data_IF_244880128530
#
_entry.id   IF_244880128530
#
_cell.length_a   1.000
_cell.length_b   1.000
_cell.length_c   1.000
_cell.angle_alpha   90.00
_cell.angle_beta   90.00
_cell.angle_gamma   90.00
#
_symmetry.space_group_name_H-M   'P 1'
#
loop_
_entity.id
_entity.type
_entity.pdbx_description
1 polymer ?
#
# COMPACT_ATOMS: atom_id res chain seq x y z
N UNK A 1 -14.24 -7.65 12.00
CA UNK A 1 -12.97 -7.11 11.94
C UNK A 1 -11.68 -8.07 12.00
N UNK A 2 -11.09 -8.07 11.24
CA UNK A 2 -9.42 -9.06 11.18
C UNK A 2 -8.12 -8.26 11.43
N UNK A 3 -7.30 -8.72 12.43
CA UNK A 3 -6.11 -8.24 12.91
C UNK A 3 -5.35 -9.40 12.34
N UNK A 4 -4.36 -8.94 11.38
CA UNK A 4 -2.67 -9.04 10.83
C UNK A 4 -1.80 -8.48 11.24
N UNK A 5 -0.96 -9.29 12.03
CA UNK A 5 0.50 -8.91 12.17
C UNK A 5 1.46 -8.63 11.16
N UNK A 6 2.30 -7.98 11.17
CA UNK A 6 3.72 -7.93 9.85
C UNK A 6 4.83 -7.31 10.46
N UNK A 7 5.51 -8.24 10.69
CA UNK A 7 7.27 -8.16 10.96
C UNK A 7 8.27 -8.47 10.46
N UNK A 8 9.51 -8.27 10.52
CA UNK A 8 10.87 -8.53 10.58
C UNK A 8 11.61 -9.62 11.17
N UNK A 9 11.36 -10.91 10.51
CA UNK A 9 12.19 -12.10 11.78
C UNK A 9 13.90 -11.46 11.68
N UNK A 10 14.30 -12.38 12.62
CA UNK A 10 15.73 -12.51 13.00
C UNK A 10 16.50 -12.93 11.68
N UNK A 11 15.81 -13.72 10.88
CA UNK A 11 16.06 -14.10 8.67
C UNK A 11 16.08 -12.80 8.18
N UNK A 12 15.64 -11.87 8.65
CA UNK A 12 15.17 -11.01 7.79
C UNK A 12 13.85 -11.27 7.08
N UNK A 13 13.20 -12.31 7.14
CA UNK A 13 11.87 -12.57 6.76
C UNK A 13 10.98 -11.70 7.01
N UNK A 14 10.08 -11.06 5.84
CA UNK A 14 8.87 -10.54 6.16
C UNK A 14 7.69 -11.49 6.57
N UNK A 15 7.22 -11.40 7.61
CA UNK A 15 6.10 -12.12 8.20
C UNK A 15 4.77 -11.65 8.24
N UNK A 16 3.88 -12.19 7.77
CA UNK A 16 3.00 -11.59 7.67
C UNK A 16 1.73 -12.94 8.71
N UNK A 17 1.25 -12.63 9.62
CA UNK A 17 -0.10 -13.51 10.39
C UNK A 17 -1.17 -13.16 10.60
N UNK A 18 -1.95 -13.95 10.57
CA UNK A 18 -3.65 -13.45 11.04
C UNK A 18 -3.51 -13.33 12.38
N UNK A 19 -3.86 -12.44 13.26
CA UNK A 19 -3.73 -12.68 14.86
C UNK A 19 -5.32 -13.32 15.29
N UNK A 20 -6.01 -12.09 14.60
CA UNK A 20 -7.29 -12.82 15.04
C UNK A 20 -8.62 -12.46 14.23
N UNK A 21 -9.84 -12.91 14.55
CA UNK A 21 -11.09 -12.92 13.71
C UNK A 21 -12.26 -12.23 14.93
N UNK A 22 -12.17 -10.50 15.28
CA UNK A 22 -13.04 -10.51 15.88
C UNK A 22 -14.45 -9.91 15.32
N UNK A 23 -15.85 -10.71 16.04
CA UNK A 23 -17.28 -10.47 15.22
C UNK A 23 -17.12 -9.00 15.98
N UNK A 24 -17.34 -8.48 15.54
CA UNK A 24 -18.12 -7.07 16.26
C UNK A 24 -19.65 -6.76 15.73
N UNK A 25 -20.53 -6.85 16.41
CA UNK A 25 -21.39 -6.29 16.27
C UNK A 25 -22.09 -4.76 16.34
N UNK A 26 -22.72 -4.39 15.21
CA UNK A 26 -23.38 -2.72 15.35
C UNK A 26 -23.54 -2.64 16.38
N UNK A 27 -23.83 -1.11 17.24
CA UNK A 27 -22.71 -0.36 16.76
C UNK A 27 -21.13 -0.39 16.42
N UNK A 28 -20.50 -0.41 15.43
CA UNK A 28 -19.10 -0.56 15.29
C UNK A 28 -17.85 0.97 15.61
N UNK A 29 -17.95 1.16 16.78
CA UNK A 29 -17.58 2.84 17.21
C UNK A 29 -16.05 2.54 17.21
N UNK A 30 -15.47 3.60 17.80
CA UNK A 30 -13.46 3.46 17.54
C UNK A 30 -13.49 3.14 18.69
N UNK A 31 -13.94 3.45 20.04
CA UNK A 31 -13.95 2.77 20.95
C UNK A 31 -13.44 1.33 21.06
N UNK A 32 -14.92 1.00 20.66
CA UNK A 32 -14.96 -1.08 20.55
C UNK A 32 -13.82 -1.53 19.82
N UNK A 33 -13.68 -0.59 18.85
CA UNK A 33 -12.68 -1.11 17.59
C UNK A 33 -10.92 -1.15 18.40
N UNK A 34 -10.66 0.15 18.91
CA UNK A 34 -9.39 -0.17 19.85
C UNK A 34 -9.72 -1.08 21.10
N UNK A 35 -10.39 -1.13 21.47
CA UNK A 35 -11.00 -2.22 22.76
C UNK A 35 -10.38 -3.68 22.08
N UNK A 36 -11.11 -3.89 21.21
CA UNK A 36 -10.79 -5.43 20.57
C UNK A 36 -9.29 -5.26 20.06
N UNK A 37 -8.57 -4.31 19.21
CA UNK A 37 -7.01 -4.35 18.83
C UNK A 37 -6.35 -4.56 20.11
N UNK A 38 -6.29 -3.66 20.92
CA UNK A 38 -5.44 -4.06 22.19
C UNK A 38 -5.68 -5.17 22.89
N UNK A 39 -6.64 -5.41 23.24
CA UNK A 39 -7.50 -6.89 23.90
C UNK A 39 -5.94 -8.26 23.37
N UNK A 40 -6.44 -8.06 21.86
CA UNK A 40 -5.74 -8.66 20.67
C UNK A 40 -4.21 -8.54 20.74
N UNK A 41 -3.81 -7.52 21.01
CA UNK A 41 -2.27 -7.03 21.44
C UNK A 41 -1.94 -7.81 22.87
N UNK A 42 -3.05 -7.28 23.56
CA UNK A 42 -2.24 -8.14 24.93
C UNK A 42 -2.50 -9.32 25.08
N UNK A 43 -3.41 -10.44 24.66
CA UNK A 43 -3.87 -12.00 24.40
C UNK A 43 -2.55 -12.37 23.58
N UNK A 44 -1.67 -11.82 22.55
CA UNK A 44 -0.78 -11.97 22.36
C UNK A 44 0.98 -11.75 23.18
N UNK A 45 0.88 -11.15 24.20
CA UNK A 45 1.85 -10.60 24.12
C UNK A 45 2.66 -9.63 23.78
N UNK A 46 2.63 -8.86 22.54
CA UNK A 46 3.33 -8.12 21.79
C UNK A 46 3.27 -6.89 22.11
N UNK A 47 2.31 -6.72 23.19
CA UNK A 47 1.97 -4.72 23.62
C UNK A 47 3.37 -3.75 23.18
N UNK A 48 4.34 -3.90 23.61
CA UNK A 48 5.99 -3.58 23.46
C UNK A 48 6.74 -3.77 22.10
N UNK A 49 5.96 -4.62 21.68
CA UNK A 49 6.56 -4.38 19.84
C UNK A 49 5.74 -3.93 18.99
N UNK A 50 4.41 -3.33 19.04
CA UNK A 50 3.25 -2.46 18.19
C UNK A 50 4.52 -0.89 18.13
N UNK A 51 4.61 -0.71 16.52
CA UNK A 51 5.01 0.71 15.89
C UNK A 51 4.30 1.13 15.11
N UNK A 52 3.58 0.34 14.64
CA UNK A 52 2.38 1.12 13.22
C UNK A 52 1.72 0.32 13.51
N UNK A 53 -0.08 0.81 13.33
CA UNK A 53 -0.96 0.68 12.78
C UNK A 53 -1.69 1.44 11.52
N UNK A 54 -1.90 0.38 10.88
CA UNK A 54 -2.96 0.32 9.38
C UNK A 54 -4.36 0.30 9.47
N UNK A 55 -4.57 1.36 8.71
CA UNK A 55 -6.17 0.91 9.12
C UNK A 55 -7.12 1.75 7.66
N UNK A 56 -8.14 1.39 7.46
CA UNK A 56 -8.76 1.91 6.08
C UNK A 56 -9.14 3.53 6.71
N UNK A 57 -10.28 4.18 5.83
CA UNK A 57 -10.54 5.53 6.11
C UNK A 57 -11.77 5.46 6.62
N UNK A 58 -12.16 4.52 7.08
CA UNK A 58 -13.47 4.96 8.15
C UNK A 58 -13.29 5.98 9.23
N UNK A 59 -14.72 6.80 9.65
CA UNK A 59 -14.03 7.81 10.52
C UNK A 59 -13.70 7.08 12.41
N UNK A 60 -14.82 6.00 12.45
CA UNK A 60 -14.64 5.60 13.39
C UNK A 60 -13.04 4.79 13.96
N UNK A 61 -12.37 4.40 13.15
CA UNK A 61 -10.67 4.25 13.05
C UNK A 61 -9.67 5.18 13.50
N UNK A 62 -10.40 6.69 12.89
CA UNK A 62 -9.49 7.82 13.63
C UNK A 62 -9.71 8.01 15.27
N UNK A 63 -10.89 7.40 15.63
CA UNK A 63 -10.83 7.55 17.58
C UNK A 63 -10.45 6.23 17.53
N UNK A 64 -10.25 5.44 17.27
CA UNK A 64 -10.18 3.85 17.49
C UNK A 64 -7.82 4.10 17.44
N UNK A 65 -7.58 4.93 16.79
CA UNK A 65 -6.11 5.60 16.64
C UNK A 65 -6.02 5.89 17.95
N UNK A 66 -6.67 6.95 18.13
CA UNK A 66 -6.51 8.08 18.91
C UNK A 66 -6.32 7.38 20.43
N UNK A 67 -7.57 6.09 20.87
CA UNK A 67 -7.38 5.98 21.92
C UNK A 67 -5.92 4.70 22.18
N UNK A 68 -5.67 3.93 20.97
CA UNK A 68 -4.69 3.13 21.11
C UNK A 68 -3.22 4.42 21.28
N UNK A 69 -3.01 4.88 20.70
CA UNK A 69 -2.25 5.77 20.38
C UNK A 69 -1.69 6.53 22.15
N UNK A 70 -3.09 7.00 22.87
CA UNK A 70 -2.68 7.20 24.34
C UNK A 70 -2.39 6.05 24.99
N UNK A 71 -2.84 5.14 24.99
CA UNK A 71 -2.91 3.58 25.73
C UNK A 71 -1.47 3.33 25.70
N UNK A 72 -1.00 3.28 24.65
CA UNK A 72 0.34 2.59 23.97
C UNK A 72 1.13 3.30 25.03
N UNK A 73 1.07 4.61 24.58
CA UNK A 73 2.16 6.17 25.19
C UNK A 73 2.17 5.75 26.72
N UNK A 74 1.15 5.40 27.58
CA UNK A 74 0.93 5.55 28.84
C UNK A 74 2.12 4.06 29.04
N UNK A 75 2.11 3.03 28.16
CA UNK A 75 3.15 1.39 28.58
C UNK A 75 4.71 1.83 28.00
N UNK A 76 4.40 2.73 27.13
CA UNK A 76 5.82 2.55 26.67
C UNK A 76 6.21 3.46 25.76
N UNK A 77 6.84 4.52 25.58
CA UNK A 77 8.05 5.35 24.90
C UNK A 77 7.55 4.95 23.18
N UNK A 78 6.53 6.04 22.65
CA UNK A 78 6.87 5.36 21.37
C UNK A 78 7.13 5.83 20.31
N UNK A 79 7.87 5.28 19.27
CA UNK A 79 9.30 5.54 18.17
C UNK A 79 9.06 6.94 17.50
N UNK A 80 9.51 8.04 17.39
CA UNK A 80 9.28 9.23 16.96
C UNK A 80 8.37 10.14 17.25
N UNK A 81 7.84 9.80 18.76
CA UNK A 81 6.77 10.50 19.73
C UNK A 81 5.66 9.83 19.18
N UNK A 82 5.05 8.79 18.75
CA UNK A 82 3.97 8.59 17.40
C UNK A 82 4.32 9.33 16.51
N UNK A 83 4.52 9.92 15.97
CA UNK A 83 4.27 10.54 14.40
C UNK A 83 4.09 9.50 13.61
N UNK A 84 4.85 7.93 13.48
CA UNK A 84 4.34 7.22 12.88
C UNK A 84 3.22 6.15 13.12
N UNK A 85 2.70 6.12 14.21
CA UNK A 85 1.72 5.11 14.38
C UNK A 85 0.62 4.93 14.10
N UNK A 86 0.49 5.68 12.89
CA UNK A 86 -0.87 5.94 12.24
C UNK A 86 -0.59 5.66 10.51
N UNK A 87 -0.95 4.79 10.04
CA UNK A 87 -1.01 5.03 8.06
C UNK A 87 -2.35 4.92 8.03
N UNK A 88 -2.86 5.71 6.92
CA UNK A 88 -3.91 5.25 6.29
C UNK A 88 -3.73 4.32 5.16
N UNK A 89 -4.75 3.16 5.05
CA UNK A 89 -4.48 2.38 3.73
C UNK A 89 -4.26 3.05 2.63
N UNK A 90 -3.20 2.79 1.74
CA UNK A 90 -3.16 3.86 0.50
C UNK A 90 -4.01 3.36 -0.57
N UNK A 91 -3.74 1.57 -0.79
CA UNK A 91 -5.18 0.89 -1.59
C UNK A 91 -6.21 1.15 -1.35
N UNK A 92 -6.82 1.39 0.43
CA UNK A 92 -8.28 2.22 0.08
C UNK A 92 -8.36 3.68 -0.38
N UNK A 93 -7.43 4.71 -0.08
CA UNK A 93 -7.60 5.76 -0.81
C UNK A 93 -7.30 5.98 -2.03
N UNK A 94 -6.71 4.87 -2.97
CA UNK A 94 -6.92 4.89 -3.95
C UNK A 94 -8.26 4.34 -4.74
N UNK A 95 -8.77 3.50 -4.12
CA UNK A 95 -10.80 3.25 -3.93
C UNK A 95 -11.41 4.30 -3.78
N UNK A 96 -11.16 5.28 -3.10
CA UNK A 96 -12.01 6.43 -2.87
C UNK A 96 -12.01 7.28 -3.96
N UNK A 97 -10.39 7.72 -4.14
CA UNK A 97 -10.09 8.54 -5.30
C UNK A 97 -10.69 8.08 -6.68
N UNK A 98 -10.66 6.79 -7.40
CA UNK A 98 -11.40 6.01 -8.43
C UNK A 98 -12.47 5.92 -8.33
N UNK A 99 -13.08 6.13 -7.03
CA UNK A 99 -14.53 6.11 -7.45
C UNK A 99 -15.30 7.02 -7.35
N UNK A 100 -14.70 8.05 -6.64
CA UNK A 100 -15.37 10.00 -7.31
C UNK A 100 -15.17 10.02 -8.47
N UNK A 101 -14.15 9.33 -9.12
CA UNK A 101 -13.90 9.55 -10.60
C UNK A 101 -14.92 8.87 -11.38
N UNK A 102 -15.21 7.44 -11.50
CA UNK A 102 -16.36 6.59 -11.59
C UNK A 102 -17.55 7.03 -11.95
N UNK A 103 -17.87 7.63 -10.41
CA UNK A 103 -19.45 8.65 -10.84
C UNK A 103 -19.47 9.26 -11.64
N UNK A 104 -19.04 9.81 -12.60
CA UNK A 104 -18.74 10.65 -13.89
C UNK A 104 -19.42 10.03 -14.77
N UNK A 105 -19.49 8.55 -14.92
CA UNK A 105 -19.63 7.78 -16.20
C UNK A 105 -20.42 6.36 -15.26
N UNK A 106 -21.55 7.06 -14.17
CA UNK A 106 -21.84 5.34 -13.16
C UNK A 106 -23.24 5.04 -13.78
N UNK A 107 -23.88 5.99 -14.73
CA UNK A 107 -25.18 5.41 -15.78
C UNK A 107 -24.23 4.34 -17.04
N UNK A 108 -23.36 4.32 -17.71
CA UNK A 108 -22.27 3.57 -18.42
C UNK A 108 -21.64 2.47 -17.81
N UNK A 109 -21.45 2.53 -16.25
CA UNK A 109 -21.04 1.54 -16.16
C UNK A 109 -21.93 0.48 -15.26
N UNK A 110 -23.21 1.03 -14.58
CA UNK A 110 -23.89 0.51 -14.53
C UNK A 110 -24.78 -0.56 -15.69
N UNK A 111 -24.88 0.26 -17.37
CA UNK A 111 -25.48 -0.29 -18.23
C UNK A 111 -24.69 -1.59 -18.22
N UNK A 112 -23.28 -1.22 -18.57
CA UNK A 112 -22.51 -2.14 -18.46
C UNK A 112 -22.15 -3.52 -17.85
N UNK A 113 -22.49 -2.99 -16.58
CA UNK A 113 -22.71 -4.49 -15.41
C UNK A 113 -23.99 -5.24 -15.72
N UNK A 114 -25.31 -3.99 -15.31
CA UNK A 114 -25.96 -5.21 -16.15
C UNK A 114 -26.29 -6.49 -17.21
N UNK A 115 -25.39 -6.13 -18.54
CA UNK A 115 -25.20 -6.71 -19.57
C UNK A 115 -24.61 -8.07 -18.92
N UNK A 116 -23.00 -7.45 -18.32
CA UNK A 116 -22.70 -8.57 -17.76
C UNK A 116 -22.92 -9.80 -17.08
N UNK A 117 -24.12 -9.01 -16.00
CA UNK A 117 -24.46 -9.85 -14.89
C UNK A 117 -25.92 -10.54 -15.99
N UNK A 118 -26.48 -10.19 -16.42
CA UNK A 118 -27.55 -11.07 -18.03
C UNK A 118 -26.94 -11.96 -18.44
N UNK A 119 -25.81 -11.90 -19.23
CA UNK A 119 -25.08 -12.78 -19.99
C UNK A 119 -24.29 -14.03 -18.88
N UNK A 120 -23.45 -13.69 -17.74
CA UNK A 120 -22.94 -14.79 -17.05
C UNK A 120 -24.24 -15.23 -15.99
N UNK A 121 -25.36 -14.72 -15.60
CA UNK A 121 -26.64 -15.58 -15.08
C UNK A 121 -26.92 -16.85 -15.59
N UNK A 122 -26.72 -16.56 -16.55
CA UNK A 122 -27.91 -17.92 -17.25
C UNK A 122 -26.51 -18.77 -18.25
N UNK A 123 -26.84 -20.36 -17.82
CA UNK A 123 -25.43 -20.74 -18.70
C UNK A 123 -25.79 -21.04 -20.34
N UNK A 124 -27.19 -21.10 -20.53
CA UNK A 124 -27.40 -20.87 -21.90
C UNK A 124 -27.28 -19.25 -22.71
N UNK A 125 -27.10 -18.35 -21.73
CA UNK A 125 -27.21 -16.84 -22.50
C UNK A 125 -25.13 -16.72 -22.24
N UNK A 126 -24.40 -17.51 -21.66
CA UNK A 126 -23.05 -17.71 -21.91
C UNK A 126 -23.05 -18.47 -22.85
N UNK A 127 -23.89 -19.76 -23.36
CA UNK A 127 -23.30 -20.22 -24.20
C UNK A 127 -23.38 -19.73 -25.85
N UNK A 128 -24.54 -18.61 -26.29
CA UNK A 128 -25.00 -18.21 -27.06
C UNK A 128 -24.11 -16.74 -27.19
N UNK A 129 -23.69 -15.84 -26.08
CA UNK A 129 -22.15 -15.18 -26.00
C UNK A 129 -21.30 -15.40 -26.67
N UNK A 130 -21.19 -17.01 -25.92
CA UNK A 130 -19.57 -17.47 -26.50
C UNK A 130 -19.73 -17.58 -28.31
N UNK A 131 -20.76 -18.37 -28.84
CA UNK A 131 -21.07 -18.44 -29.94
C UNK A 131 -20.83 -17.55 -31.09
N UNK A 132 -21.46 -16.45 -30.59
CA UNK A 132 -21.58 -15.10 -31.51
C UNK A 132 -20.05 -14.38 -31.13
N UNK A 133 -19.49 -14.34 -30.19
CA UNK A 133 -18.11 -13.70 -30.31
C UNK A 133 -17.21 -14.40 -30.61
N UNK A 134 -17.07 -15.98 -31.02
CA UNK A 134 -16.68 -17.38 -31.81
C UNK A 134 -17.04 -16.71 -33.76
N UNK A 135 -18.27 -16.26 -33.74
CA UNK A 135 -18.69 -16.09 -35.23
C UNK A 135 -17.72 -14.85 -35.89
N UNK A 136 -17.38 -13.74 -34.39
CA UNK A 136 -16.67 -12.75 -35.04
C UNK A 136 -15.33 -12.82 -34.79
N UNK A 137 -14.74 -13.77 -34.57
CA UNK A 137 -13.04 -14.11 -34.59
C UNK A 137 -12.56 -13.13 -33.13
N UNK A 138 -13.77 -12.87 -31.91
CA UNK A 138 -12.90 -12.59 -30.82
C UNK A 138 -12.42 -13.46 -29.91
N UNK A 139 -11.24 -13.78 -29.27
CA UNK A 139 -11.00 -14.38 -28.68
C UNK A 139 -11.28 -14.38 -27.51
N UNK A 140 -12.10 -15.54 -27.25
CA UNK A 140 -12.95 -15.82 -25.82
C UNK A 140 -12.51 -16.10 -24.20
N UNK A 141 -12.74 -14.88 -23.94
CA UNK A 141 -12.44 -15.12 -22.13
C UNK A 141 -14.25 -14.42 -21.44
N UNK A 142 -14.45 -15.45 -20.68
CA UNK A 142 -15.59 -15.14 -19.56
C UNK A 142 -15.93 -13.73 -19.04
N UNK A 143 -16.96 -13.05 -19.52
CA UNK A 143 -16.96 -11.47 -18.88
C UNK A 143 -16.84 -11.67 -17.59
N UNK A 144 -16.14 -10.52 -16.99
CA UNK A 144 -15.97 -10.27 -15.92
C UNK A 144 -16.94 -9.64 -14.48
N UNK A 145 -17.73 -10.23 -13.50
CA UNK A 145 -18.13 -9.41 -12.51
C UNK A 145 -17.82 -8.42 -12.36
N UNK A 146 -18.63 -7.51 -11.96
CA UNK A 146 -18.37 -6.09 -11.07
C UNK A 146 -18.34 -6.27 -9.51
N UNK A 147 -17.61 -5.75 -8.48
CA UNK A 147 -17.65 -5.25 -7.17
C UNK A 147 -17.58 -4.23 -6.39
N UNK A 148 -18.99 -3.18 -6.71
CA UNK A 148 -19.07 -2.15 -6.58
C UNK A 148 -18.32 -1.35 -5.84
N UNK A 149 -17.55 -2.25 -4.46
CA UNK A 149 -16.63 -1.37 -3.53
C UNK A 149 -15.28 -1.82 -4.26
N UNK A 150 -15.04 -2.39 -5.14
CA UNK A 150 -13.78 -2.56 -5.48
C UNK A 150 -13.45 -2.38 -6.45
N UNK A 151 -12.87 -0.88 -6.78
CA UNK A 151 -12.98 -0.36 -7.89
C UNK A 151 -11.93 -1.18 -9.66
N UNK A 152 -10.84 -1.43 -8.74
CA UNK A 152 -10.24 -2.61 -9.61
C UNK A 152 -11.11 -3.61 -10.28
N UNK A 153 -11.73 -4.23 -9.75
CA UNK A 153 -12.88 -5.04 -10.46
C UNK A 153 -13.99 -4.45 -11.25
N UNK A 154 -14.13 -3.29 -11.32
CA UNK A 154 -14.89 -2.62 -11.80
C UNK A 154 -14.07 -1.81 -13.55
N UNK A 155 -12.92 -1.74 -13.40
CA UNK A 155 -11.81 -1.83 -14.11
C UNK A 155 -11.90 -2.99 -14.85
N UNK A 156 -11.16 -4.04 -14.26
CA UNK A 156 -11.27 -5.50 -15.08
C UNK A 156 -12.33 -6.08 -15.92
N UNK A 157 -13.78 -5.44 -15.09
CA UNK A 157 -14.79 -5.68 -16.13
C UNK A 157 -15.18 -4.62 -17.21
N UNK A 158 -15.00 -3.37 -17.28
CA UNK A 158 -15.19 -2.68 -18.18
C UNK A 158 -13.69 -2.68 -19.51
N UNK A 159 -12.74 -3.08 -18.62
CA UNK A 159 -11.65 -3.70 -19.66
C UNK A 159 -11.88 -4.62 -20.20
N UNK A 160 -11.92 -5.84 -19.91
CA UNK A 160 -12.84 -7.19 -20.40
C UNK A 160 -14.28 -6.96 -21.50
N UNK A 161 -15.07 -6.13 -20.85
CA UNK A 161 -16.27 -6.01 -21.84
C UNK A 161 -15.72 -5.38 -22.82
N UNK A 162 -14.87 -4.29 -22.89
CA UNK A 162 -14.59 -3.49 -24.34
C UNK A 162 -14.48 -4.57 -25.23
N UNK A 163 -13.88 -5.47 -25.04
CA UNK A 163 -12.93 -6.45 -26.21
C UNK A 163 -14.52 -7.02 -26.65
N UNK A 164 -15.69 -7.16 -25.92
CA UNK A 164 -17.03 -7.66 -26.63
C UNK A 164 -17.69 -6.92 -27.10
N UNK A 165 -17.61 -5.21 -26.95
CA UNK A 165 -18.22 -4.00 -27.66
C UNK A 165 -19.58 -4.45 -29.17
N UNK A 166 -18.66 -5.50 -29.85
CA UNK A 166 -19.83 -5.74 -31.24
C UNK A 166 -20.47 -6.64 -31.00
N UNK A 167 -20.28 -7.67 -29.92
CA UNK A 167 -20.81 -9.25 -29.72
C UNK A 167 -22.40 -8.65 -28.55
N UNK A 168 -22.16 -7.67 -27.89
CA UNK A 168 -23.73 -7.01 -27.24
C UNK A 168 -24.87 -6.55 -28.00
N UNK A 169 -25.02 -5.59 -29.43
CA UNK A 169 -25.61 -6.09 -30.22
C UNK A 169 -26.25 -7.29 -30.68
N UNK A 170 -25.25 -8.07 -30.91
CA UNK A 170 -25.70 -9.24 -31.47
C UNK A 170 -26.59 -10.41 -30.77
N UNK A 171 -25.97 -10.03 -29.13
CA UNK A 171 -26.72 -11.15 -28.57
C UNK A 171 -28.36 -10.26 -28.12
N UNK A 172 -28.63 -9.05 -28.70
CA UNK A 172 -29.70 -8.44 -28.81
C UNK A 172 -30.61 -8.68 -29.80
N UNK A 173 -30.48 -8.50 -30.83
CA UNK A 173 -30.88 -9.16 -32.27
C UNK A 173 -31.26 -11.10 -31.55
N UNK A 174 -30.59 -11.43 -30.70
CA UNK A 174 -31.08 -13.01 -30.57
C UNK A 174 -31.47 -13.20 -29.04
N UNK A 175 -31.50 -12.48 -28.36
CA UNK A 175 -32.40 -13.42 -27.13
C UNK A 175 -32.95 -11.64 -26.60
N UNK A 176 -34.46 -11.62 -26.84
CA UNK A 176 -35.23 -10.30 -26.60
C UNK A 176 -35.76 -9.96 -25.30
N UNK A 177 -35.27 -10.82 -24.57
CA UNK A 177 -35.10 -10.45 -23.19
C UNK A 177 -34.07 -9.46 -22.75
N UNK A 178 -32.89 -9.40 -23.73
CA UNK A 178 -31.83 -8.36 -23.40
C UNK A 178 -32.23 -6.84 -23.86
N UNK A 179 -32.63 -6.45 -22.14
CA UNK A 179 -32.54 -4.65 -22.57
C UNK A 179 -31.67 -4.29 -22.21
N UNK A 180 -30.53 -4.38 -21.81
CA UNK A 180 -29.32 -3.89 -21.19
C UNK A 180 -28.36 -4.10 -22.29
N UNK A 181 -28.69 -3.99 -23.27
CA UNK A 181 -27.51 -3.67 -24.28
C UNK A 181 -27.12 -1.89 -24.42
N UNK A 182 -25.36 -1.73 -24.38
CA UNK A 182 -24.90 -0.56 -23.85
C UNK A 182 -25.07 0.36 -25.22
N UNK A 183 -25.07 1.32 -25.19
CA UNK A 183 -24.96 2.75 -26.49
C UNK A 183 -23.69 2.40 -27.40
N UNK A 184 -23.55 2.37 -28.38
CA UNK A 184 -22.13 2.24 -29.25
C UNK A 184 -21.24 3.48 -28.73
N UNK A 185 -21.70 4.83 -28.61
CA UNK A 185 -21.22 5.84 -27.99
C UNK A 185 -20.43 5.81 -26.08
N UNK A 186 -21.16 5.08 -25.76
CA UNK A 186 -20.66 4.44 -24.31
C UNK A 186 -19.21 3.74 -24.30
N UNK A 187 -18.26 3.07 -25.60
CA UNK A 187 -17.65 2.51 -25.60
C UNK A 187 -16.49 3.34 -25.88
N UNK A 188 -16.83 4.36 -26.52
CA UNK A 188 -15.48 5.58 -26.51
C UNK A 188 -14.81 6.11 -25.57
N UNK A 189 -16.18 6.26 -24.53
CA UNK A 189 -16.46 6.87 -23.12
C UNK A 189 -15.51 6.19 -22.17
N UNK A 190 -15.50 5.15 -22.17
CA UNK A 190 -15.24 3.78 -21.34
C UNK A 190 -13.64 3.68 -21.98
N UNK A 191 -12.96 3.50 -23.08
CA UNK A 191 -11.75 3.71 -23.71
C UNK A 191 -10.89 4.56 -22.92
N UNK A 192 -11.66 5.86 -23.10
CA UNK A 192 -10.80 6.88 -22.77
C UNK A 192 -10.13 7.00 -20.82
N UNK A 193 -11.41 6.49 -20.48
CA UNK A 193 -11.74 6.19 -18.79
C UNK A 193 -10.61 5.10 -18.57
N UNK A 194 -10.99 4.12 -19.63
CA UNK A 194 -9.86 2.46 -19.15
C UNK A 194 -8.21 3.04 -19.05
N UNK A 195 -7.91 3.90 -20.09
CA UNK A 195 -6.60 4.63 -20.31
C UNK A 195 -5.66 5.35 -18.97
N UNK A 196 -6.60 6.08 -18.54
CA UNK A 196 -6.78 6.39 -17.02
C UNK A 196 -6.11 5.48 -16.05
N UNK A 197 -7.80 4.85 -15.82
CA UNK A 197 -7.66 3.82 -14.85
C UNK A 197 -6.43 2.73 -14.75
N UNK A 198 -5.67 2.10 -16.20
CA UNK A 198 -5.08 1.47 -16.02
C UNK A 198 -3.93 2.01 -15.47
N UNK A 199 -3.49 2.77 -15.15
CA UNK A 199 -2.30 3.39 -14.30
C UNK A 199 -2.40 3.41 -12.93
N UNK A 200 -3.58 3.47 -12.56
CA UNK A 200 -3.82 3.58 -11.37
C UNK A 200 -3.99 2.12 -10.73
N UNK A 201 -4.43 1.03 -11.67
CA UNK A 201 -4.91 -0.06 -11.60
C UNK A 201 -3.41 -1.21 -11.40
N UNK A 202 -1.99 -0.27 -11.97
CA UNK A 202 -0.87 -0.82 -11.88
C UNK A 202 -0.43 -0.32 -10.70
N UNK A 203 0.00 0.76 -9.91
CA UNK A 203 0.23 1.25 -8.90
C UNK A 203 -0.65 0.58 -7.84
N UNK A 204 -2.40 -0.01 -8.19
CA UNK A 204 -2.87 -0.27 -6.65
C UNK A 204 -2.19 -1.74 -6.96
N UNK A 205 -1.78 -2.46 -7.70
CA UNK A 205 -0.92 -4.03 -7.77
C UNK A 205 0.26 -3.61 -7.33
N UNK A 206 1.07 -3.23 -7.22
CA UNK A 206 2.40 -2.61 -6.41
C UNK A 206 2.29 -2.55 -5.53
N UNK A 207 0.67 -1.77 -4.93
CA UNK A 207 0.98 -1.35 -3.18
C UNK A 207 0.07 -2.12 -2.76
N UNK A 208 -0.90 -3.09 -2.79
CA UNK A 208 -1.24 -4.06 -2.08
C UNK A 208 -0.50 -5.52 -2.26
N UNK A 209 0.21 -5.46 -2.46
CA UNK A 209 1.37 -7.04 -2.85
C UNK A 209 1.31 -6.93 -0.94
N UNK A 210 2.12 -8.40 -1.23
CA UNK A 210 1.87 -9.31 0.33
C UNK A 210 2.89 -10.27 0.44
N UNK A 211 3.88 -10.46 -0.68
CA UNK A 211 4.92 -11.08 -0.59
C UNK A 211 6.42 -10.27 -0.68
N UNK A 212 6.44 -8.94 -0.61
CA UNK A 212 7.34 -8.26 -0.49
C UNK A 212 7.15 -6.97 0.14
N UNK A 213 7.81 -6.16 0.50
CA UNK A 213 7.91 -4.87 1.02
C UNK A 213 7.32 -3.93 0.41
N UNK A 214 5.91 -2.99 0.68
CA UNK A 214 5.37 -2.32 -0.55
C UNK A 214 5.32 -0.96 -0.07
N UNK A 215 6.15 -0.42 1.36
CA UNK A 215 6.55 0.88 2.37
C UNK A 215 7.03 1.99 1.14
N UNK A 216 8.60 1.11 1.19
CA UNK A 216 9.47 2.01 -0.03
C UNK A 216 8.72 1.86 -1.42
N UNK A 217 8.04 1.62 -2.02
CA UNK A 217 7.71 1.82 -3.22
C UNK A 217 6.04 2.86 -3.05
N UNK A 218 5.65 2.88 -1.95
CA UNK A 218 4.69 3.53 -2.34
C UNK A 218 4.59 5.35 -2.94
N UNK A 219 5.78 6.10 -2.51
CA UNK A 219 6.25 7.40 -2.73
C UNK A 219 6.42 7.56 -4.08
N UNK A 220 6.79 6.28 -4.97
CA UNK A 220 6.99 5.93 -6.44
C UNK A 220 5.44 6.09 -7.45
N UNK A 221 4.78 4.98 -6.51
CA UNK A 221 3.47 5.13 -7.25
C UNK A 221 2.57 6.11 -6.90
N UNK A 222 2.69 6.66 -5.99
CA UNK A 222 1.41 7.81 -5.40
C UNK A 222 2.20 9.12 -6.65
N UNK A 223 3.26 9.46 -6.58
CA UNK A 223 3.88 10.12 -7.75
C UNK A 223 3.93 10.21 -9.00
N UNK A 224 3.49 8.41 -9.58
CA UNK A 224 2.83 8.79 -10.96
C UNK A 224 1.58 9.07 -11.03
N UNK A 225 0.89 8.46 -10.17
CA UNK A 225 -0.26 9.26 -9.83
C UNK A 225 -1.07 10.46 -10.31
N UNK A 226 -0.13 11.19 -9.05
CA UNK A 226 0.14 12.62 -9.32
C UNK A 226 0.02 13.25 -10.89
N UNK A 227 1.34 12.87 -11.32
CA UNK A 227 1.60 13.28 -12.87
C UNK A 227 0.10 12.67 -13.91
N UNK A 228 -0.23 11.61 -13.54
CA UNK A 228 -1.22 11.46 -14.65
C UNK A 228 -2.33 12.54 -14.38
N UNK A 229 -2.59 12.62 -13.30
CA UNK A 229 -3.88 13.64 -12.56
C UNK A 229 -3.83 15.16 -12.95
N UNK A 230 -2.35 15.72 -12.81
CA UNK A 230 -2.04 16.74 -13.06
C UNK A 230 -2.16 17.22 -14.87
N UNK A 231 -1.48 16.51 -15.38
CA UNK A 231 -1.54 16.34 -16.69
C UNK A 231 -2.59 16.07 -17.28
N UNK A 232 -4.11 15.48 -16.81
CA UNK A 232 -4.62 15.34 -17.54
C UNK A 232 -5.98 16.66 -16.85
N UNK A 233 -5.88 17.45 -15.77
CA UNK A 233 -6.54 18.33 -14.85
C UNK A 233 -7.09 19.33 -16.20
N UNK A 234 -6.92 19.29 -17.52
CA UNK A 234 -7.42 20.24 -18.16
C UNK A 234 -7.50 19.95 -19.64
N UNK A 235 -8.03 18.62 -19.56
CA UNK A 235 -7.95 17.57 -20.45
C UNK A 235 -9.23 18.11 -21.56
N UNK A 236 -8.86 18.02 -23.00
CA UNK A 236 -10.11 19.09 -23.91
C UNK A 236 -11.32 18.19 -23.51
N UNK A 237 -11.20 17.09 -23.18
CA UNK A 237 -13.02 15.80 -23.40
C UNK A 237 -13.35 16.63 -21.80
N UNK A 238 -14.69 17.27 -22.19
CA UNK A 238 -15.40 17.57 -20.88
C UNK A 238 -15.46 16.72 -19.79
N UNK A 239 -16.14 15.82 -19.93
CA UNK A 239 -16.24 14.50 -18.99
C UNK A 239 -15.19 14.19 -18.32
N UNK A 240 -14.05 13.58 -19.46
CA UNK A 240 -12.67 13.23 -18.40
C UNK A 240 -12.00 14.34 -17.32
N UNK A 241 -11.68 15.90 -18.04
CA UNK A 241 -11.36 17.03 -17.27
C UNK A 241 -12.77 16.70 -15.81
N UNK A 242 -13.86 16.67 -16.17
CA UNK A 242 -14.49 16.55 -14.48
C UNK A 242 -14.46 15.21 -14.29
N UNK A 243 -13.95 14.26 -14.34
CA UNK A 243 -13.31 13.58 -13.49
C UNK A 243 -11.89 13.46 -12.30
N UNK A 244 -11.61 13.98 -14.17
CA UNK A 244 -10.16 13.85 -13.39
C UNK A 244 -10.17 14.92 -12.21
N UNK A 245 -10.57 16.21 -12.55
CA UNK A 245 -10.40 17.19 -11.11
C UNK A 245 -11.81 16.65 -9.78
N UNK A 246 -12.22 15.67 -9.90
CA UNK A 246 -13.06 14.69 -8.89
C UNK A 246 -12.01 14.18 -8.17
N UNK A 247 -10.84 13.32 -9.17
CA UNK A 247 -10.14 12.18 -8.48
C UNK A 247 -9.15 12.85 -7.94
N UNK A 248 -8.64 14.26 -8.41
CA UNK A 248 -7.72 14.97 -8.34
C UNK A 248 -7.75 15.94 -6.97
N UNK A 249 -9.22 16.64 -6.68
CA UNK A 249 -9.33 16.83 -5.27
C UNK A 249 -9.45 15.93 -4.53
N UNK A 250 -9.77 14.76 -4.38
CA UNK A 250 -10.15 13.66 -3.66
C UNK A 250 -8.66 13.00 -3.18
N UNK A 251 -7.84 13.02 -4.52
CA UNK A 251 -6.12 12.80 -3.96
C UNK A 251 -5.52 13.97 -2.69
N UNK A 252 -6.03 15.27 -3.67
CA UNK A 252 -5.27 16.46 -2.87
C UNK A 252 -5.37 16.34 -0.65
N UNK A 253 -6.50 15.80 -1.14
CA UNK A 253 -6.74 15.54 0.85
C UNK A 253 -6.75 14.92 1.03
N UNK A 254 -5.77 13.65 0.45
CA UNK A 254 -5.20 12.71 1.58
C UNK A 254 -3.94 12.84 1.31
N UNK A 255 -3.54 13.30 0.35
CA UNK A 255 -1.59 13.33 -0.14
C UNK A 255 -1.62 14.53 -0.42
N UNK A 256 -2.40 15.78 -0.30
CA UNK A 256 -1.93 17.04 -0.06
C UNK A 256 -0.50 17.42 0.80
N UNK A 257 -0.89 16.78 1.88
CA UNK A 257 -0.12 16.70 3.13
C UNK A 257 0.77 15.72 3.12
N UNK A 258 2.38 16.15 3.55
CA UNK A 258 3.26 14.23 3.64
C UNK A 258 2.87 14.15 4.39
N UNK A 259 3.26 12.28 4.04
CA UNK A 259 2.66 11.02 4.77
C UNK A 259 4.45 11.05 5.19
N UNK A 260 4.79 10.57 6.31
CA UNK A 260 5.98 10.99 7.12
C UNK A 260 6.48 9.52 7.07
N UNK A 261 5.75 8.41 6.82
CA UNK A 261 6.14 6.86 7.02
C UNK A 261 6.82 6.63 5.57
N UNK A 262 5.50 7.04 4.46
CA UNK A 262 6.07 6.43 3.34
C UNK A 262 6.98 7.49 3.00
N UNK A 263 7.64 8.61 3.47
CA UNK A 263 8.71 9.17 2.82
C UNK A 263 10.19 8.48 3.42
N UNK A 264 9.99 8.18 4.91
CA UNK A 264 11.21 7.64 5.57
C UNK A 264 11.46 6.16 4.94
N UNK A 265 10.52 5.50 4.32
CA UNK A 265 10.41 4.29 4.02
C UNK A 265 11.17 4.02 2.80
N UNK A 266 10.98 5.23 1.74
CA UNK A 266 11.17 5.48 0.70
C UNK A 266 12.53 5.80 0.61
N UNK A 267 13.11 6.54 2.07
CA UNK A 267 14.77 6.86 1.89
C UNK A 267 15.60 5.89 2.41
N UNK A 268 14.57 4.92 2.96
CA UNK A 268 15.51 3.52 3.55
C UNK A 268 15.45 2.66 2.77
N UNK A 269 15.45 3.25 1.71
CA UNK A 269 15.71 2.34 -0.10
C UNK A 269 16.88 2.40 -0.21
N UNK A 270 17.86 1.59 -0.73
CA UNK A 270 19.37 2.28 -0.82
C UNK A 270 19.38 2.31 -1.97
N UNK A 271 18.39 2.23 -3.42
CA UNK A 271 18.42 2.86 -4.55
C UNK A 271 18.30 4.03 -5.03
N UNK A 272 17.67 4.70 -3.64
CA UNK A 272 16.77 5.93 -3.60
C UNK A 272 17.09 6.95 -2.61
N UNK A 273 17.90 6.57 -1.45
CA UNK A 273 18.03 7.33 -0.44
C UNK A 273 17.11 8.71 0.01
N UNK A 274 18.00 9.61 0.20
CA UNK A 274 17.33 10.89 0.32
C UNK A 274 16.52 12.03 -0.86
N UNK A 275 17.38 10.99 -2.46
CA UNK A 275 16.75 11.53 -3.48
C UNK A 275 15.89 11.27 -4.36
N UNK A 276 15.38 10.73 -3.54
CA UNK A 276 13.98 10.25 -3.95
C UNK A 276 12.71 11.62 -3.27
N UNK A 277 13.01 11.90 -1.98
CA UNK A 277 12.30 13.10 -1.90
C UNK A 277 12.83 14.43 -2.58
N UNK A 278 13.59 14.57 -2.36
CA UNK A 278 14.05 15.91 -3.65
C UNK A 278 13.63 16.01 -4.53
N UNK A 279 13.45 14.66 -5.00
CA UNK A 279 12.96 14.81 -6.38
C UNK A 279 11.42 14.49 -6.94
N UNK A 280 10.82 13.51 -5.39
CA UNK A 280 9.61 13.40 -5.75
C UNK A 280 8.54 14.65 -5.14
N UNK A 281 8.91 15.25 -4.16
CA UNK A 281 8.31 16.48 -3.22
C UNK A 281 8.13 17.67 -4.27
N UNK A 282 9.00 17.95 -5.47
CA UNK A 282 8.78 19.38 -6.33
C UNK A 282 7.63 18.98 -7.38
N UNK A 283 7.07 17.78 -7.04
CA UNK A 283 6.05 17.07 -8.20
C UNK A 283 4.99 16.61 -7.29
N UNK A 284 5.02 16.84 -6.30
CA UNK A 284 3.98 16.73 -5.38
C UNK A 284 3.34 18.14 -5.06
N UNK A 285 3.80 19.05 -4.34
CA UNK A 285 3.68 20.32 -3.62
C UNK A 285 4.04 21.43 -3.96
N UNK A 286 3.59 23.00 -3.94
CA UNK A 286 4.05 23.53 -4.16
C UNK A 286 5.70 23.87 -3.26
N UNK A 287 6.67 24.71 -4.38
CA UNK A 287 8.10 24.49 -4.08
C UNK A 287 8.72 24.98 -2.17
N UNK A 288 7.71 25.67 -1.90
CA UNK A 288 7.75 26.15 -0.10
C UNK A 288 7.51 25.40 0.52
N UNK A 289 6.74 24.70 0.26
CA UNK A 289 5.69 22.96 1.26
C UNK A 289 7.01 21.62 0.62
N UNK A 290 7.29 21.69 -0.50
CA UNK A 290 8.19 20.60 -0.72
C UNK A 290 9.50 20.77 -0.20
N UNK A 291 9.91 22.16 0.38
CA UNK A 291 11.30 22.17 0.87
C UNK A 291 10.93 22.05 2.52
N UNK A 292 10.22 22.30 2.90
CA UNK A 292 10.31 22.22 4.51
C UNK A 292 9.77 20.48 4.70
N UNK A 293 8.65 19.71 3.81
CA UNK A 293 8.73 18.51 4.15
C UNK A 293 9.79 18.08 4.05
N UNK A 294 10.73 18.47 2.95
CA UNK A 294 12.23 17.76 2.92
C UNK A 294 12.71 17.51 4.34
N UNK A 295 12.74 19.16 4.74
CA UNK A 295 13.58 19.33 5.87
C UNK A 295 12.87 18.60 7.37
N UNK A 296 11.68 18.54 7.31
CA UNK A 296 10.42 17.94 8.31
C UNK A 296 11.31 16.49 8.25
N UNK A 297 10.97 15.60 7.10
CA UNK A 297 11.25 14.46 6.60
C UNK A 297 12.68 14.18 7.17
N UNK A 298 13.79 14.85 6.58
CA UNK A 298 15.32 14.38 6.92
C UNK A 298 15.11 14.75 8.87
N UNK A 299 14.58 15.77 9.53
CA UNK A 299 14.84 15.73 10.71
C UNK A 299 14.20 14.27 11.46
N UNK A 300 12.97 13.88 11.13
CA UNK A 300 12.58 12.53 12.07
C UNK A 300 13.07 11.50 11.61
N UNK A 301 13.51 11.28 10.54
CA UNK A 301 14.97 10.31 9.69
C UNK A 301 15.98 10.31 11.09
N UNK A 302 16.25 11.20 11.19
CA UNK A 302 17.86 11.60 12.42
C UNK A 302 17.19 11.52 13.73
N UNK A 303 15.37 12.10 14.22
CA UNK A 303 15.32 11.47 15.51
C UNK A 303 14.68 10.08 15.52
N UNK A 304 14.71 9.71 14.76
CA UNK A 304 14.51 7.78 14.82
C UNK A 304 15.53 7.07 14.99
N UNK A 305 16.44 7.26 14.32
CA UNK A 305 17.90 6.96 14.59
C UNK A 305 18.69 7.37 15.82
N UNK A 306 18.55 8.56 16.51
CA UNK A 306 18.72 9.07 17.04
C UNK A 306 18.41 7.58 18.42
N UNK A 307 16.72 7.30 18.60
CA UNK A 307 16.36 6.65 19.20
C UNK A 307 16.56 5.30 18.96
N UNK A 308 16.95 5.00 17.85
CA UNK A 308 17.12 3.34 17.43
C UNK A 308 18.74 3.35 18.77
N UNK A 309 19.51 4.04 18.18
CA UNK A 309 21.19 4.38 18.80
C UNK A 309 20.87 4.29 20.55
N UNK A 310 19.87 5.01 20.95
CA UNK A 310 19.53 4.90 22.63
C UNK A 310 18.97 3.71 22.91
N UNK A 311 18.86 2.69 22.01
CA UNK A 311 18.06 1.82 22.69
C UNK A 311 18.97 0.38 22.37
N UNK A 312 20.05 0.54 21.44
CA UNK A 312 20.84 -0.42 21.36
C UNK A 312 22.12 -0.38 22.21
N UNK A 313 21.92 0.94 22.97
CA UNK A 313 23.54 1.17 24.03
C UNK A 313 22.72 1.07 25.35
N UNK A 314 21.41 0.95 25.64
CA UNK A 314 20.73 0.77 26.82
C UNK A 314 20.69 -1.16 26.91
N UNK A 315 20.70 -1.55 25.79
CA UNK A 315 20.06 -3.10 25.58
C UNK A 315 21.68 -3.69 25.85
N UNK A 316 22.85 -3.24 25.61
CA UNK A 316 23.85 -4.15 25.88
C UNK A 316 24.60 -4.21 27.12
N UNK A 317 24.17 -2.77 28.39
CA UNK A 317 24.05 -2.92 29.48
C UNK A 317 23.13 -4.04 30.18
N UNK A 318 21.81 -4.73 29.75
CA UNK A 318 21.33 -5.18 30.66
C UNK A 318 21.84 -6.90 29.94
N UNK A 319 22.55 -7.28 29.45
CA UNK A 319 22.62 -8.63 29.03
C UNK A 319 24.12 -9.46 29.94
N UNK A 320 24.91 -8.17 30.46
CA UNK A 320 25.86 -8.53 31.28
C UNK A 320 25.21 -9.28 32.80
N UNK A 321 24.29 -9.33 32.96
CA UNK A 321 23.22 -9.88 34.24
C UNK A 321 21.87 -10.71 33.82
N UNK A 322 22.32 -11.67 33.22
CA UNK A 322 21.17 -12.76 33.75
C UNK A 322 21.55 -14.03 33.14
N UNK A 323 21.64 -15.20 34.24
CA UNK A 323 21.56 -16.55 33.99
C UNK A 323 22.22 -17.87 33.44
N UNK A 324 23.39 -18.03 33.64
CA UNK A 324 24.20 -19.27 33.67
C UNK A 324 22.93 -20.76 34.16
N UNK A 325 22.25 -21.24 33.09
CA UNK A 325 22.04 -22.36 33.49
C UNK A 325 21.78 -23.15 32.15
N UNK A 326 22.86 -24.09 31.69
CA UNK A 326 22.77 -25.21 30.96
C UNK A 326 22.14 -26.74 30.86
N UNK A 327 21.07 -26.27 30.39
CA UNK A 327 20.66 -28.22 29.65
C UNK A 327 21.14 -28.31 28.65
N UNK A 328 21.56 -29.71 28.10
CA UNK A 328 22.07 -30.14 27.35
C UNK A 328 21.29 -30.39 26.44
N UNK A 329 21.45 -29.52 24.95
CA UNK A 329 21.30 -29.82 23.63
C UNK A 329 22.49 -30.28 22.58
N UNK A 330 22.42 -31.36 22.02
CA UNK A 330 23.99 -31.40 20.96
C UNK A 330 23.13 -31.22 19.84
N UNK A 331 24.32 -30.43 18.84
CA UNK A 331 24.31 -30.35 17.89
C UNK A 331 25.90 -29.89 17.64
N UNK A 332 26.47 -30.46 16.64
CA UNK A 332 28.12 -30.42 16.42
C UNK A 332 28.31 -28.80 15.97
N UNK A 333 29.40 -28.30 16.77
CA UNK A 333 30.17 -27.44 16.53
C UNK A 333 31.46 -27.75 16.78
N UNK A 334 32.55 -26.68 15.50
CA UNK A 334 33.91 -26.72 15.91
C UNK A 334 34.51 -26.46 17.08
N UNK A 335 35.24 -26.70 17.74
CA UNK A 335 35.28 -26.66 18.98
C UNK A 335 36.66 -25.34 19.30
N UNK A 336 36.73 -24.18 18.28
CA UNK A 336 37.87 -23.11 18.77
C UNK A 336 36.49 -21.88 18.68
N UNK A 337 36.11 -21.34 19.38
CA UNK A 337 35.88 -19.59 19.36
C UNK A 337 36.91 -19.11 19.22
N UNK A 338 37.17 -17.57 18.65
CA UNK A 338 37.95 -17.16 18.31
C UNK A 338 37.90 -16.38 19.04
N UNK A 339 38.00 -16.30 20.54
CA UNK A 339 38.09 -15.61 21.57
C UNK A 339 39.23 -14.40 21.56
N UNK A 340 39.63 -14.12 20.87
CA UNK A 340 41.25 -13.67 20.62
C UNK A 340 41.19 -12.31 19.73
N UNK A 341 40.03 -12.89 18.61
CA UNK A 341 39.55 -12.47 17.71
C UNK A 341 38.28 -11.27 17.64
N UNK A 342 37.49 -12.37 18.53
CA UNK A 342 36.70 -11.00 19.54
C UNK A 342 37.29 -10.27 19.95
N UNK A 343 37.82 -10.37 20.76
CA UNK A 343 38.58 -9.00 21.88
C UNK A 343 38.98 -8.27 21.30
N UNK A 344 40.03 -8.49 19.87
CA UNK A 344 40.55 -7.78 18.98
C UNK A 344 39.50 -7.06 18.19
N UNK A 345 38.03 -7.41 17.72
CA UNK A 345 37.08 -6.43 17.19
C UNK A 345 36.15 -5.64 18.50
N UNK A 346 36.65 -6.35 19.57
CA UNK A 346 35.76 -5.10 20.71
C UNK A 346 36.91 -3.89 21.05
N UNK A 347 38.31 -4.09 20.60
CA UNK A 347 39.10 -3.46 20.96
C UNK A 347 39.29 -2.11 19.75
N UNK A 348 38.80 -2.71 18.52
CA UNK A 348 39.34 -2.24 17.18
C UNK A 348 37.41 -1.22 17.16
N UNK A 349 36.80 -1.70 17.49
CA UNK A 349 34.98 -1.69 17.36
C UNK A 349 34.89 -0.19 18.71
N UNK A 350 35.94 -0.12 19.57
CA UNK A 350 35.99 1.15 20.31
C UNK A 350 36.46 2.65 19.70
N UNK A 351 36.54 2.29 18.83
CA UNK A 351 36.43 3.68 17.27
C UNK A 351 35.33 3.93 16.64
N UNK A 352 34.83 5.24 17.80
CA UNK A 352 33.07 5.07 17.08
C UNK A 352 33.50 5.60 15.89
N UNK A 353 32.38 5.20 14.41
CA UNK A 353 32.90 5.62 13.16
C UNK A 353 32.80 7.20 13.28
N UNK A 354 33.50 8.16 12.59
CA UNK A 354 33.36 9.42 12.62
C UNK A 354 32.20 10.11 12.12
N UNK A 355 31.27 9.40 11.51
CA UNK A 355 29.87 9.58 11.26
C UNK A 355 28.96 8.56 11.84
N UNK A 356 28.17 9.13 11.77
CA UNK A 356 26.94 7.98 12.22
C UNK A 356 26.65 6.73 11.29
N UNK A 357 25.95 5.86 11.22
CA UNK A 357 25.84 5.28 10.38
C UNK A 357 24.47 5.38 9.44
N UNK A 358 23.51 5.89 9.69
CA UNK A 358 22.93 7.00 9.01
C UNK A 358 23.29 7.89 7.27
N UNK A 359 24.20 8.83 8.87
CA UNK A 359 24.74 9.87 7.58
C UNK A 359 25.78 8.92 6.45
N UNK A 360 26.84 8.01 7.22
CA UNK A 360 27.58 7.24 6.00
C UNK A 360 26.17 6.28 4.65
N UNK A 361 25.34 5.94 5.50
CA UNK A 361 24.18 5.27 4.38
C UNK A 361 23.72 6.19 3.78
N UNK A 362 23.42 7.79 4.01
CA UNK A 362 23.07 8.94 3.07
C UNK A 362 24.19 9.27 2.01
N UNK A 363 25.03 9.45 2.58
CA UNK A 363 26.18 9.84 1.83
C UNK A 363 27.10 8.77 0.81
N UNK A 364 26.92 7.47 1.11
CA UNK A 364 26.96 6.36 -0.07
C UNK A 364 26.35 6.65 -1.30
N UNK A 365 27.04 6.32 -2.28
CA UNK A 365 26.54 6.36 -3.71
C UNK A 365 25.10 5.54 -3.76
N UNK A 366 24.13 5.25 -4.54
CA UNK A 366 22.93 4.75 -4.53
C UNK A 366 23.52 3.55 -5.29
N UNK A 367 22.40 2.36 -5.01
CA UNK A 367 23.03 1.39 -5.14
C UNK A 367 22.13 1.27 -6.47
N UNK A 368 22.83 0.94 -7.16
CA UNK A 368 22.35 0.83 -8.87
C UNK A 368 21.59 -0.62 -9.64
N UNK A 369 20.50 -0.16 -9.85
CA UNK A 369 19.68 -1.43 -10.32
C UNK A 369 20.24 -1.88 -11.94
N UNK A 370 20.62 -3.19 -11.55
CA UNK A 370 21.24 -4.09 -12.54
C UNK A 370 20.27 -4.05 -13.99
N UNK A 371 20.33 -5.03 -14.72
CA UNK A 371 20.10 -5.35 -16.37
C UNK A 371 18.63 -5.46 -15.53
N UNK A 372 17.88 -6.00 -14.29
CA UNK A 372 16.73 -6.49 -14.10
C UNK A 372 16.24 -5.60 -12.59
N UNK A 373 15.59 -4.83 -13.14
CA UNK A 373 15.07 -4.05 -11.79
C UNK A 373 13.90 -4.40 -10.35
N UNK A 374 13.53 -5.56 -10.59
CA UNK A 374 12.96 -6.59 -10.00
C UNK A 374 13.15 -7.55 -9.12
N UNK A 375 14.75 -7.75 -9.06
CA UNK A 375 15.25 -8.42 -8.71
C UNK A 375 15.98 -8.31 -7.21
N UNK A 376 15.46 -6.72 -6.94
CA UNK A 376 16.45 -6.11 -5.39
C UNK A 376 15.49 -6.51 -4.48
N UNK A 377 15.14 -7.77 -3.99
CA UNK A 377 14.45 -7.21 -2.35
C UNK A 377 15.35 -6.00 -0.84
N UNK A 378 14.35 -5.66 -0.84
CA UNK A 378 15.39 -4.54 0.42
C UNK A 378 15.69 -5.57 1.76
N UNK A 379 14.82 -6.54 2.44
CA UNK A 379 15.58 -7.60 2.83
C UNK A 379 16.55 -8.22 2.70
N UNK A 380 17.02 -8.51 1.29
CA UNK A 380 18.20 -9.18 0.77
C UNK A 380 19.65 -8.34 1.21
#
# INVERSE_FOLDING_TARGET
MVITGHWIDLNWKLQKRVLNFVHMPPPRRGVEIAASLFKCVKDWGIEQKIHTISVDNASANDVAIRVLRDDFSRSKKLLGGGKLFHVRCCAHILNLIVQVGLSEIADIVNKIRDSVDFVNRSKTRLLLFAEIAQQRQIPGRKLLYDCRTRWNVTFEMLSCAMKFKDVFPRLQDRDPLYDSCPAYDYWEKVEKVCSVLEKFWAATHVISGSEYPTSNLFLQEIVKIKKVLDSRANDEIDFIRAMIRKMKAKFDKYWGECNLLMAIAAILDPRQKMRVVEFAFPQMFPSFEAQENICSVKKALFELYDEYEDLNATGNENAVHSCASKGPQKNATSSFRWVDFDEYCDEMETTKPQKSELVDYLEKARLKTGSNPNAYDCLE
#
